data_IF_447879552695
#
_entry.id   IF_447879552695
#
_cell.length_a   1.000
_cell.length_b   1.000
_cell.length_c   1.000
_cell.angle_alpha   90.00
_cell.angle_beta   90.00
_cell.angle_gamma   90.00
#
_symmetry.space_group_name_H-M   'P 1'
#
loop_
_entity.id
_entity.type
_entity.pdbx_description
1 polymer ?
#
# COMPACT_ATOMS: atom_id res chain seq x y z
N UNK A 1 -12.70 -8.40 -0.98
CA UNK A 1 -11.22 -8.36 -1.45
C UNK A 1 -10.40 -7.28 -0.24
N UNK A 2 -9.28 -8.01 -0.25
CA UNK A 2 -8.71 -7.02 0.44
C UNK A 2 -6.95 -6.74 -0.61
N UNK A 3 -7.02 -5.63 -0.70
CA UNK A 3 -5.74 -5.24 -1.25
C UNK A 3 -4.74 -4.33 -0.77
N UNK A 4 -3.81 -4.61 -0.90
CA UNK A 4 -2.22 -3.74 0.22
C UNK A 4 -1.61 -3.22 -1.58
N UNK A 5 -1.47 -1.89 -1.35
CA UNK A 5 -0.87 -0.61 -2.72
C UNK A 5 0.25 -0.30 -1.20
N UNK A 6 1.23 -0.54 -2.39
CA UNK A 6 3.16 0.46 -1.83
C UNK A 6 3.52 0.42 -3.30
N UNK A 7 4.03 1.33 -2.65
CA UNK A 7 5.32 2.09 -4.30
C UNK A 7 6.70 2.17 -3.27
N UNK A 8 8.05 2.20 -4.36
CA UNK A 8 9.25 2.40 -3.98
C UNK A 8 10.08 2.89 -4.37
N UNK A 9 11.05 3.78 -3.61
CA UNK A 9 12.28 4.60 -5.05
C UNK A 9 13.43 4.15 -4.82
N UNK A 10 14.12 4.35 -6.32
CA UNK A 10 15.82 3.46 -6.15
C UNK A 10 16.19 3.10 -5.14
N UNK A 11 16.47 4.69 -4.16
CA UNK A 11 17.14 4.63 -3.08
C UNK A 11 16.42 3.18 -2.02
N UNK A 12 15.37 2.95 -1.88
CA UNK A 12 14.94 2.22 -1.06
C UNK A 12 15.04 0.54 -1.23
N UNK A 13 14.85 0.56 -2.41
CA UNK A 13 14.66 -1.26 -3.65
C UNK A 13 15.58 -2.08 -2.76
N UNK A 14 16.37 -2.03 -1.91
CA UNK A 14 17.13 -3.00 -1.29
C UNK A 14 16.06 -2.92 -0.07
N UNK A 15 15.70 -1.96 0.22
CA UNK A 15 15.00 -2.56 1.70
C UNK A 15 13.15 -3.19 1.91
N UNK A 16 13.04 -2.88 0.68
CA UNK A 16 11.60 -3.48 0.43
C UNK A 16 10.80 -4.64 0.93
N UNK A 17 11.96 -5.72 0.94
CA UNK A 17 11.40 -7.06 1.39
C UNK A 17 11.01 -6.76 2.77
N UNK A 18 11.69 -6.09 3.94
CA UNK A 18 11.06 -5.79 5.16
C UNK A 18 9.34 -5.54 4.88
N UNK A 19 9.18 -4.73 4.64
CA UNK A 19 7.59 -3.99 4.32
C UNK A 19 6.94 -4.93 4.13
N UNK A 20 7.01 -5.59 2.57
CA UNK A 20 6.27 -6.66 2.14
C UNK A 20 6.37 -8.22 3.14
N UNK A 21 7.44 -8.30 3.81
CA UNK A 21 7.67 -9.28 4.47
C UNK A 21 6.37 -9.46 5.74
N UNK A 22 6.47 -7.86 6.22
CA UNK A 22 5.86 -7.62 7.44
C UNK A 22 3.98 -7.86 6.90
N UNK A 23 4.08 -7.31 5.51
CA UNK A 23 2.31 -7.54 4.93
C UNK A 23 1.84 -8.95 4.99
N UNK A 24 2.85 -10.03 4.60
CA UNK A 24 2.45 -11.11 4.08
C UNK A 24 2.12 -11.89 5.32
N UNK A 25 2.76 -11.36 6.89
CA UNK A 25 3.00 -11.59 8.35
C UNK A 25 1.79 -11.92 8.61
N UNK A 26 0.70 -11.14 8.31
CA UNK A 26 -0.43 -10.24 8.59
C UNK A 26 -0.80 -11.82 9.30
N UNK A 27 -2.07 -11.12 10.77
CA UNK A 27 -3.17 -12.29 11.09
C UNK A 27 -4.13 -12.68 10.08
N UNK A 28 -4.84 -11.32 9.52
CA UNK A 28 -5.54 -11.66 8.14
C UNK A 28 -4.82 -11.32 6.74
N UNK A 29 -4.45 -12.47 6.03
CA UNK A 29 -4.06 -12.07 4.69
C UNK A 29 -4.67 -11.28 3.90
N UNK A 30 -3.74 -10.27 3.17
CA UNK A 30 -4.64 -9.55 1.86
C UNK A 30 -4.82 -10.82 1.02
N UNK A 31 -5.18 -10.49 0.17
CA UNK A 31 -6.29 -11.34 -1.07
C UNK A 31 -4.62 -10.70 -1.80
N UNK A 32 -4.44 -9.99 -2.42
CA UNK A 32 -3.00 -9.11 -3.33
C UNK A 32 -2.26 -7.89 -2.86
N UNK A 33 -1.43 -7.73 -2.74
CA UNK A 33 -0.36 -6.56 -2.66
C UNK A 33 0.23 -6.98 -4.12
N UNK A 34 -0.08 -5.59 -4.52
CA UNK A 34 0.62 -4.31 -5.73
C UNK A 34 1.25 -3.76 -5.18
N UNK A 35 3.00 -4.11 -5.75
CA UNK A 35 4.30 -3.10 -6.02
C UNK A 35 4.11 -2.43 -6.70
N UNK A 36 3.68 -0.81 -6.99
CA UNK A 36 3.70 -0.59 -7.85
C UNK A 36 5.16 0.34 -8.28
N UNK A 37 5.70 0.25 -9.45
CA UNK A 37 7.19 1.01 -9.30
C UNK A 37 7.70 1.59 -11.35
N UNK A 38 7.18 3.31 -10.58
CA UNK A 38 7.26 4.06 -12.10
C UNK A 38 8.21 3.39 -13.03
N UNK A 39 7.87 3.32 -14.17
CA UNK A 39 9.03 3.40 -15.62
C UNK A 39 9.57 4.25 -15.16
N UNK A 40 9.84 5.85 -14.89
CA UNK A 40 10.96 6.81 -14.84
C UNK A 40 10.22 7.43 -13.89
N UNK A 41 11.35 7.68 -12.96
CA UNK A 41 10.71 9.48 -11.60
C UNK A 41 10.84 10.24 -12.15
N UNK A 42 10.15 11.23 -11.94
CA UNK A 42 10.63 12.88 -11.64
C UNK A 42 11.17 12.92 -11.02
N UNK A 43 11.88 12.73 -9.94
CA UNK A 43 12.56 13.16 -8.54
C UNK A 43 14.14 12.58 -8.68
N UNK A 44 13.98 11.43 -9.74
CA UNK A 44 15.51 10.94 -9.74
C UNK A 44 15.74 10.29 -10.73
N UNK A 45 16.91 10.66 -11.45
CA UNK A 45 17.52 10.17 -12.53
C UNK A 45 17.68 8.33 -12.78
N UNK A 46 17.65 8.12 -11.87
CA UNK A 46 17.77 6.53 -11.65
C UNK A 46 16.44 6.05 -11.85
N UNK A 47 16.50 4.41 -12.05
CA UNK A 47 15.13 4.00 -12.82
C UNK A 47 15.78 2.71 -11.86
N UNK A 48 14.35 1.43 -11.42
CA UNK A 48 14.11 0.22 -11.12
C UNK A 48 14.24 -0.38 -12.17
N UNK A 49 14.83 -1.21 -12.36
CA UNK A 49 15.21 -2.38 -13.40
C UNK A 49 14.83 -4.11 -12.82
N UNK A 50 14.27 -4.53 -12.92
CA UNK A 50 13.00 -6.00 -13.34
C UNK A 50 14.09 -6.82 -12.14
N UNK A 51 15.81 -6.89 -12.52
CA UNK A 51 16.67 -7.20 -11.90
C UNK A 51 16.68 -7.15 -10.73
N UNK A 52 16.39 -6.19 -9.94
CA UNK A 52 17.16 -4.83 -8.60
C UNK A 52 15.40 -5.40 -7.94
N UNK A 53 14.17 -6.03 -8.02
CA UNK A 53 13.51 -6.12 -7.94
C UNK A 53 13.43 -7.34 -6.80
N UNK A 54 13.51 -7.33 -5.54
CA UNK A 54 13.30 -8.59 -4.71
C UNK A 54 12.33 -9.88 -5.24
N UNK A 55 12.54 -10.78 -5.45
CA UNK A 55 12.07 -12.16 -5.58
C UNK A 55 11.08 -12.52 -4.19
N UNK A 56 9.69 -12.30 -4.62
CA UNK A 56 8.73 -12.87 -3.80
C UNK A 56 8.05 -14.23 -4.55
N UNK A 57 8.32 -14.91 -3.22
CA UNK A 57 7.85 -16.60 -3.73
C UNK A 57 6.93 -16.81 -3.14
N UNK A 58 5.68 -15.88 -3.56
CA UNK A 58 4.31 -15.41 -3.29
C UNK A 58 3.47 -15.17 -4.31
N UNK A 59 2.16 -16.01 -5.06
CA UNK A 59 1.47 -15.47 -5.76
C UNK A 59 0.46 -13.73 -5.30
N UNK A 60 0.43 -13.82 -4.11
CA UNK A 60 -0.27 -12.62 -3.81
C UNK A 60 0.32 -11.36 -3.91
N UNK A 61 1.63 -11.54 -4.52
CA UNK A 61 2.60 -10.20 -4.89
C UNK A 61 2.40 -9.86 -6.12
N UNK A 62 2.57 -8.41 -6.63
CA UNK A 62 2.29 -8.70 -7.79
C UNK A 62 3.02 -7.39 -8.27
N UNK A 63 4.01 -6.94 -9.24
CA UNK A 63 4.98 -5.91 -9.59
C UNK A 63 3.78 -5.43 -10.75
N UNK A 64 3.62 -3.73 -10.64
CA UNK A 64 2.64 -3.34 -11.32
C UNK A 64 3.90 -2.21 -11.85
N UNK A 65 4.17 -2.00 -12.99
CA UNK A 65 4.79 -1.06 -14.09
C UNK A 65 4.25 0.37 -13.82
N UNK A 66 4.60 1.49 -14.07
CA UNK A 66 3.20 2.44 -14.52
C UNK A 66 4.32 3.85 -14.04
N UNK A 67 3.38 4.70 -14.45
CA UNK A 67 3.74 6.25 -14.70
C UNK A 67 4.16 6.94 -12.95
N UNK A 68 4.80 7.49 -13.04
CA UNK A 68 5.24 8.24 -11.70
C UNK A 68 4.30 9.63 -11.13
N UNK A 69 3.36 8.70 -10.46
CA UNK A 69 2.41 10.29 -9.50
C UNK A 69 3.11 10.54 -8.08
N UNK A 70 4.52 10.68 -7.80
CA UNK A 70 5.15 10.82 -6.38
C UNK A 70 4.52 9.51 -5.70
N UNK A 71 4.11 10.24 -4.21
CA UNK A 71 3.52 9.57 -3.13
C UNK A 71 1.96 9.18 -3.58
N UNK A 72 1.38 9.77 -4.87
CA UNK A 72 0.35 8.79 -5.13
C UNK A 72 0.44 7.47 -6.01
N UNK A 73 1.51 7.45 -6.31
CA UNK A 73 1.95 6.01 -7.16
C UNK A 73 1.27 4.79 -6.62
N UNK A 74 1.60 4.74 -5.18
CA UNK A 74 0.82 3.64 -4.53
C UNK A 74 -0.55 3.58 -4.26
N UNK A 75 -0.93 4.75 -4.81
CA UNK A 75 -2.73 4.64 -4.94
C UNK A 75 -3.29 4.10 -6.66
N UNK A 76 -2.44 5.62 -7.12
CA UNK A 76 -2.81 5.08 -8.35
C UNK A 76 -2.55 4.47 -9.34
N UNK A 77 -1.17 4.02 -9.19
CA UNK A 77 -0.40 2.82 -10.05
C UNK A 77 -1.06 1.37 -10.48
N UNK A 78 -1.74 0.88 -9.31
CA UNK A 78 -2.60 -0.10 -9.33
C UNK A 78 -4.23 -0.48 -9.72
N UNK A 79 -4.97 1.38 -9.41
CA UNK A 79 -6.30 1.52 -9.25
C UNK A 79 -6.96 0.80 -10.57
N UNK A 80 -6.40 0.55 -11.53
CA UNK A 80 -7.47 0.08 -12.76
C UNK A 80 -7.62 -1.27 -12.54
N UNK A 81 -6.92 -2.31 -11.67
CA UNK A 81 -6.80 -3.24 -11.50
C UNK A 81 -7.38 -4.13 -9.85
N UNK A 82 -7.96 -2.79 -9.16
CA UNK A 82 -8.75 -3.16 -7.73
C UNK A 82 -9.98 -3.20 -8.75
N UNK A 83 -10.65 -4.60 -8.05
CA UNK A 83 -12.16 -4.76 -7.52
C UNK A 83 -13.09 -3.92 -6.53
N UNK A 84 -14.47 -3.27 -7.01
CA UNK A 84 -15.26 -2.16 -6.54
C UNK A 84 -15.59 -3.22 -5.09
N UNK A 85 -15.76 -2.24 -4.80
CA UNK A 85 -15.82 -2.54 -2.89
C UNK A 85 -15.29 -3.26 -2.17
N UNK A 86 -13.76 -2.98 -2.12
CA UNK A 86 -12.81 -3.66 -1.59
C UNK A 86 -12.08 -2.80 -0.47
N UNK A 87 -11.49 -3.75 0.27
CA UNK A 87 -10.90 -2.67 0.90
C UNK A 87 -9.28 -2.56 0.49
N UNK A 88 -9.15 -1.26 0.03
CA UNK A 88 -7.57 -1.03 -0.39
C UNK A 88 -6.82 0.27 1.00
N UNK A 89 -5.66 -0.92 1.24
CA UNK A 89 -5.05 -0.73 2.12
C UNK A 89 -3.62 0.22 1.02
N UNK A 90 -3.12 0.80 1.81
CA UNK A 90 -1.99 2.17 1.66
C UNK A 90 -0.82 1.84 2.33
N UNK A 91 0.06 1.45 1.79
CA UNK A 91 1.01 0.98 2.56
C UNK A 91 2.52 1.81 2.20
N UNK A 92 3.90 1.86 3.05
CA UNK A 92 4.95 2.77 3.09
C UNK A 92 6.24 1.12 3.14
N UNK A 93 6.96 1.61 1.96
CA UNK A 93 8.09 0.89 1.50
C UNK A 93 9.18 0.45 2.97
N UNK A 94 9.14 1.68 3.70
CA UNK A 94 10.00 1.93 4.76
C UNK A 94 9.53 1.72 5.82
N UNK A 95 8.43 0.93 5.86
CA UNK A 95 7.55 0.72 7.64
C UNK A 95 7.87 -0.98 7.60
N UNK A 96 7.67 -0.99 8.51
CA UNK A 96 7.66 -2.51 9.55
C UNK A 96 5.61 -2.76 10.45
N UNK A 97 4.96 -3.72 9.61
CA UNK A 97 3.71 -3.39 10.02
C UNK A 97 3.81 -4.54 11.25
N UNK A 98 2.79 -3.99 11.84
CA UNK A 98 2.00 -4.72 13.23
C UNK A 98 1.20 -5.86 12.65
N UNK A 99 1.41 -7.37 12.93
CA UNK A 99 0.98 -8.02 12.45
C UNK A 99 -0.62 -8.15 12.16
N UNK A 100 -0.94 -7.78 13.09
CA UNK A 100 -3.15 -7.40 13.46
C UNK A 100 -3.17 -6.00 12.45
N UNK A 101 -2.27 -4.97 11.91
CA UNK A 101 -2.99 -4.21 10.83
C UNK A 101 -3.67 -4.31 10.31
N UNK A 102 -4.22 -5.31 8.89
CA UNK A 102 -5.11 -5.69 7.96
C UNK A 102 -6.54 -6.12 8.80
N UNK A 103 -6.63 -6.67 10.06
CA UNK A 103 -7.12 -7.15 10.92
C UNK A 103 -8.52 -5.98 11.18
N UNK A 104 -7.22 -5.42 12.00
CA UNK A 104 -7.99 -4.16 12.57
C UNK A 104 -8.77 -3.51 11.38
N UNK A 105 -8.38 -2.95 10.07
CA UNK A 105 -8.76 -2.17 9.04
C UNK A 105 -9.53 -3.06 8.72
N UNK A 106 -9.71 -4.13 8.27
CA UNK A 106 -11.00 -4.86 8.13
C UNK A 106 -12.07 -4.89 9.14
N UNK A 107 -12.21 -4.59 10.30
CA UNK A 107 -12.78 -5.06 11.74
C UNK A 107 -13.59 -3.64 11.21
N UNK A 108 -13.04 -2.36 11.01
CA UNK A 108 -13.95 -1.36 11.07
C UNK A 108 -14.26 -1.37 9.86
N UNK A 109 -13.60 -1.76 8.81
CA UNK A 109 -14.09 -1.35 7.48
C UNK A 109 -15.77 -2.32 7.48
N UNK A 110 -15.76 -3.36 7.88
CA UNK A 110 -16.85 -3.82 7.66
C UNK A 110 -18.11 -3.17 8.50
N UNK A 111 -17.71 -2.44 9.50
CA UNK A 111 -18.75 -2.21 10.26
C UNK A 111 -19.72 -0.60 9.41
N UNK A 112 -17.99 0.17 8.65
CA UNK A 112 -18.59 1.68 7.87
C UNK A 112 -17.88 1.21 7.09
N UNK A 113 -18.03 1.22 5.34
CA UNK A 113 -17.42 0.59 4.36
C UNK A 113 -17.36 1.79 3.81
N UNK A 114 -17.61 3.18 3.81
CA UNK A 114 -17.94 4.22 3.18
C UNK A 114 -17.18 4.82 4.19
N UNK A 115 -16.13 4.84 5.31
CA UNK A 115 -14.98 5.53 5.68
C UNK A 115 -13.70 5.46 4.92
N UNK A 116 -12.51 6.05 5.48
CA UNK A 116 -11.46 6.12 5.69
C UNK A 116 -11.00 6.08 6.83
N UNK A 117 -9.59 5.24 6.94
CA UNK A 117 -9.31 4.39 8.07
C UNK A 117 -7.86 5.17 8.11
N UNK A 118 -7.57 5.38 9.70
CA UNK A 118 -5.65 5.67 9.86
C UNK A 118 -5.72 5.56 11.31
N UNK A 119 -4.79 5.00 11.56
CA UNK A 119 -4.25 4.53 13.17
C UNK A 119 -4.20 5.31 14.13
N UNK A 120 -3.69 6.82 13.08
CA UNK A 120 -3.68 7.98 13.73
C UNK A 120 -4.15 9.80 13.13
N UNK A 121 -4.87 10.07 14.06
CA UNK A 121 -5.25 11.31 13.58
C UNK A 121 -5.07 12.15 14.03
N UNK A 122 -4.55 13.38 13.07
CA UNK A 122 -4.51 14.89 13.78
C UNK A 122 -5.45 15.59 13.75
N UNK A 123 -6.39 15.71 15.01
CA UNK A 123 -7.54 16.94 15.15
C UNK A 123 -7.44 18.05 14.49
N UNK A 124 -7.87 18.61 13.49
CA UNK A 124 -8.20 19.89 12.56
C UNK A 124 -9.35 20.82 12.69
N UNK A 125 -9.64 21.40 13.63
CA UNK A 125 -11.11 21.95 13.93
C UNK A 125 -11.62 20.63 14.39
N UNK A 126 -13.02 20.78 13.54
CA UNK A 126 -14.26 19.47 13.78
C UNK A 126 -13.61 18.86 13.03
N UNK A 127 -12.55 18.50 12.12
CA UNK A 127 -12.25 17.13 11.19
C UNK A 127 -10.67 16.51 11.73
N UNK A 128 -10.39 15.57 11.35
CA UNK A 128 -9.44 14.85 11.35
C UNK A 128 -8.70 14.62 10.09
N UNK A 129 -7.36 14.88 9.83
CA UNK A 129 -6.25 14.66 8.90
C UNK A 129 -5.61 12.77 9.01
N UNK A 130 -5.77 11.88 8.68
CA UNK A 130 -5.11 10.73 9.06
C UNK A 130 -4.14 10.49 8.45
N UNK A 131 -3.27 10.53 9.14
CA UNK A 131 -1.90 9.84 9.00
C UNK A 131 -1.33 8.46 8.61
N UNK A 132 -0.83 8.06 7.44
CA UNK A 132 -0.50 7.46 6.31
C UNK A 132 0.91 6.45 7.48
N UNK A 133 1.38 6.92 7.72
CA UNK A 133 2.81 6.08 8.03
C UNK A 133 2.73 4.67 8.79
N UNK A 134 1.22 4.36 9.36
CA UNK A 134 0.65 2.99 10.25
C UNK A 134 0.14 2.24 9.21
N UNK A 135 -0.39 2.62 7.77
CA UNK A 135 -1.76 2.42 6.79
C UNK A 135 -2.65 3.46 6.92
N UNK A 136 -3.03 3.16 5.46
CA UNK A 136 -4.18 3.93 5.74
C UNK A 136 -5.17 3.33 4.48
N UNK A 137 -6.50 3.45 4.92
CA UNK A 137 -7.62 1.85 4.13
C UNK A 137 -8.95 2.94 3.73
N UNK A 138 -9.16 2.67 2.52
CA UNK A 138 -10.13 2.98 1.80
C UNK A 138 -11.11 1.73 1.02
N UNK A 139 -12.16 2.45 0.48
CA UNK A 139 -13.48 1.49 -0.40
C UNK A 139 -12.69 1.62 -1.24
N UNK A 140 -12.62 0.66 -2.49
CA UNK A 140 -11.98 1.39 -3.61
C UNK A 140 -13.35 1.82 -4.74
N UNK A 141 -14.44 2.32 -4.41
CA UNK A 141 -15.46 3.15 -4.51
C UNK A 141 -15.06 4.22 -4.79
N UNK A 142 -14.18 5.11 -3.53
CA UNK A 142 -14.08 6.58 -4.14
C UNK A 142 -13.01 6.95 -4.77
#
# INVERSE_FOLDING_TARGET
>A
MIYVSITTIPLRIKNLNKSVESLLNQTRKPDKIFINIPFKYKRFSETIEYKQIPKFDNNFVEITRCVDFGPGTKLLGSLNKLEKNSLLILADDDHTYEDYMIEKFFYFYSKAPNNAYSFYVHPLGNFGIGQGADGFAINTNH
#
